data_IF_630789637979
#
_entry.id   IF_630789637979
#
_cell.length_a   1.000
_cell.length_b   1.000
_cell.length_c   1.000
_cell.angle_alpha   90.00
_cell.angle_beta   90.00
_cell.angle_gamma   90.00
#
_symmetry.space_group_name_H-M   'P 1'
#
loop_
_entity.id
_entity.type
_entity.pdbx_description
1 polymer ?
#
# COMPACT_ATOMS: atom_id res chain seq x y z
N UNK A 1 15.53 52.55 -2.68
CA UNK A 1 14.38 52.02 -2.77
C UNK A 1 13.56 50.76 -3.73
N UNK A 2 13.85 51.02 -5.37
CA UNK A 2 13.85 49.77 -5.93
C UNK A 2 14.60 48.81 -5.86
N UNK A 3 15.70 48.95 -5.84
CA UNK A 3 16.99 47.98 -5.63
C UNK A 3 16.29 46.85 -4.93
N UNK A 4 16.19 47.40 -3.75
CA UNK A 4 16.21 47.01 -2.39
C UNK A 4 14.73 45.69 -2.39
N UNK A 5 13.72 46.27 -3.53
CA UNK A 5 12.08 45.31 -3.33
C UNK A 5 13.02 44.52 -4.33
N UNK A 6 13.63 44.21 -5.59
CA UNK A 6 13.61 43.27 -6.81
C UNK A 6 14.98 42.66 -5.48
N UNK A 7 15.53 42.84 -4.99
CA UNK A 7 16.41 41.71 -4.00
C UNK A 7 15.50 41.36 -3.24
N UNK A 8 14.76 41.60 -2.35
CA UNK A 8 13.42 40.97 -1.71
C UNK A 8 12.64 40.13 -2.43
N UNK A 9 12.49 40.52 -3.32
CA UNK A 9 11.73 39.70 -4.51
C UNK A 9 12.19 38.95 -4.97
N UNK A 10 13.62 38.50 -5.24
CA UNK A 10 14.41 37.27 -5.67
C UNK A 10 14.80 36.19 -4.43
N UNK A 11 14.81 36.38 -3.62
CA UNK A 11 15.27 36.42 -1.78
C UNK A 11 13.68 35.23 -1.78
N UNK A 12 12.28 35.81 -2.00
CA UNK A 12 11.36 35.19 -1.18
C UNK A 12 10.99 34.24 -3.01
N UNK A 13 11.71 34.49 -3.83
CA UNK A 13 11.04 33.15 -4.95
C UNK A 13 12.27 32.43 -4.84
N UNK A 14 13.00 32.66 -4.38
CA UNK A 14 14.41 31.57 -4.11
C UNK A 14 14.10 30.60 -2.85
N UNK A 15 13.43 31.54 -1.77
CA UNK A 15 12.95 30.53 -0.78
C UNK A 15 11.56 29.77 -1.13
N UNK A 16 10.80 30.14 -1.83
CA UNK A 16 9.56 29.25 -2.03
C UNK A 16 9.90 28.27 -3.41
N UNK A 17 11.42 28.48 -3.99
CA UNK A 17 11.65 27.48 -4.89
C UNK A 17 12.18 26.46 -3.94
N UNK A 18 12.88 26.47 -3.03
CA UNK A 18 13.49 25.78 -1.99
C UNK A 18 12.61 24.76 -1.32
N UNK A 19 11.29 25.56 -0.94
CA UNK A 19 10.20 25.19 0.06
C UNK A 19 9.54 23.96 -0.84
N UNK A 20 9.43 24.42 -2.06
CA UNK A 20 8.44 23.51 -3.33
C UNK A 20 9.13 22.23 -3.89
N UNK A 21 10.87 22.41 -3.59
CA UNK A 21 12.00 21.05 -4.02
C UNK A 21 12.26 19.79 -2.73
N UNK A 22 11.70 20.75 -1.13
CA UNK A 22 11.74 19.76 -0.14
C UNK A 22 10.54 19.06 -0.27
N UNK A 23 9.88 19.57 -0.19
CA UNK A 23 8.23 18.76 -0.58
C UNK A 23 8.60 17.69 -1.70
N UNK A 24 8.82 18.25 -2.34
CA UNK A 24 8.84 17.48 -3.72
C UNK A 24 9.68 15.76 -3.26
N UNK A 25 10.86 16.46 -2.64
CA UNK A 25 12.00 15.23 -2.20
C UNK A 25 11.16 14.65 -0.69
N UNK A 26 10.16 15.23 0.01
CA UNK A 26 9.32 14.35 1.20
C UNK A 26 8.42 13.78 0.61
N UNK A 27 7.79 14.32 -1.02
CA UNK A 27 6.71 13.41 -1.10
C UNK A 27 7.18 12.27 -2.45
N UNK A 28 8.37 12.24 -2.21
CA UNK A 28 9.06 11.35 -3.22
C UNK A 28 9.54 9.52 -2.03
N UNK A 29 10.29 10.44 -1.02
CA UNK A 29 10.57 9.54 -0.17
C UNK A 29 9.64 8.50 0.31
N UNK A 30 8.10 9.42 0.81
CA UNK A 30 7.00 8.74 1.46
C UNK A 30 6.63 7.60 0.07
N UNK A 31 6.43 8.18 -0.97
CA UNK A 31 5.92 7.41 -2.11
C UNK A 31 7.06 5.84 -2.49
N UNK A 32 8.14 6.01 -2.19
CA UNK A 32 9.32 4.78 -2.31
C UNK A 32 9.04 4.50 -0.98
N UNK A 33 9.15 4.02 0.12
CA UNK A 33 8.52 3.76 1.61
C UNK A 33 7.08 3.38 1.26
N UNK A 34 6.49 3.62 0.94
CA UNK A 34 4.35 3.19 0.71
C UNK A 34 5.25 2.01 -0.32
N UNK A 35 5.57 2.25 -1.17
CA UNK A 35 5.56 1.21 -2.36
C UNK A 35 6.35 0.12 -2.18
N UNK A 36 7.35 0.06 -0.48
CA UNK A 36 7.71 -0.80 -0.38
C UNK A 36 7.02 -2.01 0.22
N UNK A 37 6.23 -0.77 1.08
CA UNK A 37 5.60 -1.72 2.10
C UNK A 37 4.40 -2.18 1.74
N UNK A 38 3.63 -1.66 0.40
CA UNK A 38 2.79 -2.10 -0.42
C UNK A 38 3.44 -4.02 -0.92
N UNK A 39 4.27 -3.48 -1.77
CA UNK A 39 5.13 -4.63 -1.97
C UNK A 39 5.46 -6.02 -1.23
N UNK A 40 5.63 -5.57 -0.34
CA UNK A 40 5.84 -6.69 1.46
C UNK A 40 4.98 -7.36 1.59
N UNK A 41 3.87 -6.28 1.43
CA UNK A 41 2.59 -7.18 2.11
C UNK A 41 2.14 -7.65 0.59
N UNK A 42 2.12 -7.44 -0.20
CA UNK A 42 1.82 -8.41 -1.34
C UNK A 42 2.71 -9.70 -1.60
N UNK A 43 3.73 -9.48 -1.11
CA UNK A 43 4.62 -10.79 -0.96
C UNK A 43 3.73 -11.53 0.43
N UNK A 44 3.71 -11.29 1.08
CA UNK A 44 3.53 -11.88 2.48
C UNK A 44 1.82 -12.78 1.83
N UNK A 45 0.97 -11.78 1.31
CA UNK A 45 -0.23 -12.35 0.91
C UNK A 45 -0.25 -13.28 0.00
N UNK A 46 1.20 -13.41 -1.16
CA UNK A 46 1.61 -14.24 -1.86
C UNK A 46 1.65 -15.72 -1.11
N UNK A 47 2.62 -15.69 -0.30
CA UNK A 47 3.11 -16.89 0.64
C UNK A 47 1.87 -17.22 1.36
N UNK A 48 1.10 -16.72 1.65
CA UNK A 48 0.12 -17.19 2.93
C UNK A 48 -0.97 -17.93 1.64
N UNK A 49 -1.14 -17.46 0.66
CA UNK A 49 -2.01 -18.05 -0.05
C UNK A 49 -1.19 -19.26 -0.59
N UNK A 50 -0.21 -19.17 -1.32
CA UNK A 50 0.95 -20.38 -1.76
C UNK A 50 0.74 -21.36 -0.17
N UNK A 51 1.04 -21.03 0.72
CA UNK A 51 1.05 -22.31 2.14
C UNK A 51 -0.49 -22.81 2.46
N UNK A 52 -1.36 -22.28 2.10
CA UNK A 52 -3.03 -22.31 2.48
C UNK A 52 -3.43 -23.16 1.24
N UNK A 53 -2.94 -22.74 -0.22
CA UNK A 53 -3.61 -24.12 -0.96
C UNK A 53 -2.43 -25.31 -1.01
N UNK A 54 -1.08 -25.62 -0.93
CA UNK A 54 -0.73 -26.51 -0.41
C UNK A 54 -1.31 -27.45 0.61
N UNK A 55 -1.40 -26.99 1.99
CA UNK A 55 -2.45 -27.20 3.19
C UNK A 55 -4.06 -28.08 2.63
N UNK A 56 -4.16 -27.39 1.96
CA UNK A 56 -5.58 -28.32 1.41
C UNK A 56 -5.44 -28.89 0.48
N UNK A 57 -4.21 -28.91 -0.68
CA UNK A 57 -3.96 -30.03 -1.39
C UNK A 57 -3.57 -31.16 -0.85
N UNK A 58 -2.89 -31.17 0.51
CA UNK A 58 -2.15 -31.98 0.85
C UNK A 58 -3.26 -33.01 1.68
N UNK A 59 -4.46 -32.10 2.44
CA UNK A 59 -5.39 -33.01 3.45
C UNK A 59 -6.02 -33.21 1.87
N UNK A 60 -6.80 -32.78 0.85
CA UNK A 60 -7.36 -33.53 -0.29
C UNK A 60 -6.80 -34.86 -0.27
N UNK A 61 -5.15 -34.72 -0.66
CA UNK A 61 -4.93 -36.00 -1.17
C UNK A 61 -4.63 -37.32 -0.14
N UNK A 62 -5.42 -36.82 1.31
CA UNK A 62 -5.47 -37.83 2.30
C UNK A 62 -6.74 -38.57 2.25
N UNK A 63 -7.66 -37.44 1.85
CA UNK A 63 -9.43 -37.95 1.45
C UNK A 63 -9.38 -39.32 1.29
N UNK A 64 -10.34 -39.66 2.22
CA UNK A 64 -10.78 -41.25 1.89
C UNK A 64 -11.60 -41.79 0.74
N UNK A 65 -12.51 -40.27 1.12
CA UNK A 65 -13.78 -40.60 -0.30
C UNK A 65 -13.99 -38.84 -0.74
N UNK A 66 -14.85 -38.95 -1.60
CA UNK A 66 -15.68 -37.26 -2.57
C UNK A 66 -16.24 -36.40 -1.39
N UNK A 67 -16.72 -37.24 -0.36
CA UNK A 67 -17.39 -36.31 0.78
C UNK A 67 -16.31 -35.62 1.75
N UNK A 68 -15.18 -36.10 1.70
CA UNK A 68 -14.07 -35.48 2.66
C UNK A 68 -13.13 -34.72 1.68
N UNK A 69 -13.12 -34.65 0.58
CA UNK A 69 -12.57 -33.64 -0.34
C UNK A 69 -13.72 -32.78 -0.62
N UNK A 70 -14.93 -32.61 -0.66
CA UNK A 70 -16.01 -31.59 -0.73
C UNK A 70 -15.89 -31.04 0.68
N UNK A 71 -15.58 -31.14 1.82
CA UNK A 71 -15.42 -31.02 2.71
C UNK A 71 -14.21 -29.71 2.93
N UNK A 72 -12.92 -30.95 2.56
CA UNK A 72 -12.18 -29.88 2.66
C UNK A 72 -12.09 -28.39 1.67
N UNK A 73 -12.56 -28.40 0.52
CA UNK A 73 -12.93 -27.91 -0.39
C UNK A 73 -13.56 -26.51 0.40
N UNK A 74 -15.03 -26.55 1.36
CA UNK A 74 -15.83 -25.69 1.60
C UNK A 74 -14.89 -25.31 2.38
N UNK A 75 -14.12 -25.70 3.57
CA UNK A 75 -13.44 -25.17 4.27
C UNK A 75 -12.86 -23.97 3.94
N UNK A 76 -11.59 -24.76 2.92
CA UNK A 76 -10.95 -23.97 2.47
C UNK A 76 -11.36 -22.43 1.46
N UNK A 77 -12.38 -22.75 0.98
CA UNK A 77 -13.25 -21.23 0.50
C UNK A 77 -13.78 -20.44 1.52
N UNK A 78 -14.49 -20.74 2.68
CA UNK A 78 -14.95 -19.73 3.91
C UNK A 78 -13.48 -19.09 4.66
N UNK A 79 -12.54 -19.95 4.62
CA UNK A 79 -11.54 -19.39 5.55
C UNK A 79 -10.72 -18.33 4.47
N UNK A 80 -10.94 -18.77 3.06
CA UNK A 80 -10.03 -18.14 2.28
C UNK A 80 -11.16 -16.74 1.82
N UNK A 81 -12.69 -17.14 1.82
CA UNK A 81 -13.40 -15.79 1.29
C UNK A 81 -12.66 -14.69 2.66
N UNK A 82 -12.85 -15.26 3.82
CA UNK A 82 -12.87 -13.82 4.54
C UNK A 82 -11.52 -13.52 4.40
N UNK A 83 -10.03 -13.93 4.58
CA UNK A 83 -9.11 -13.63 4.42
C UNK A 83 -8.88 -12.36 2.81
N UNK A 84 -9.49 -12.72 1.74
CA UNK A 84 -9.33 -12.62 0.84
C UNK A 84 -10.10 -11.00 0.83
N UNK A 85 -11.13 -10.63 1.80
CA UNK A 85 -12.14 -9.54 2.00
C UNK A 85 -11.29 -8.58 2.77
N UNK A 86 -10.59 -9.12 3.94
CA UNK A 86 -9.50 -8.23 4.92
C UNK A 86 -8.59 -7.82 3.95
N UNK A 87 -8.13 -8.83 3.17
CA UNK A 87 -6.56 -8.32 2.23
C UNK A 87 -7.23 -7.13 1.46
N UNK A 88 -8.24 -7.43 1.08
CA UNK A 88 -8.82 -6.13 -0.24
C UNK A 88 -9.00 -5.15 0.43
N UNK A 89 -9.59 -5.10 1.84
CA UNK A 89 -9.60 -4.11 2.94
C UNK A 89 -8.07 -3.32 3.16
N UNK A 90 -7.55 -3.75 3.65
CA UNK A 90 -6.38 -3.55 4.00
C UNK A 90 -5.31 -2.67 2.51
N UNK A 91 -5.34 -3.29 1.48
CA UNK A 91 -5.04 -2.77 0.18
C UNK A 91 -5.66 -1.52 -0.25
N UNK A 92 -6.69 -1.35 0.30
CA UNK A 92 -7.70 -0.57 -0.24
C UNK A 92 -6.80 0.79 0.14
N UNK A 93 -7.15 0.80 2.55
CA UNK A 93 -6.63 1.97 2.81
C UNK A 93 -5.31 2.07 2.73
N UNK A 94 -4.04 1.57 2.11
CA UNK A 94 -3.20 1.64 1.59
C UNK A 94 -3.10 2.77 0.80
N UNK A 95 -4.07 2.54 -0.91
CA UNK A 95 -4.05 2.98 -1.70
C UNK A 95 -4.59 4.60 -1.16
N UNK A 96 -5.85 4.31 -0.27
CA UNK A 96 -6.34 5.73 -0.12
C UNK A 96 -5.66 6.51 0.41
N UNK A 97 -4.67 6.08 1.57
CA UNK A 97 -3.94 6.63 2.59
C UNK A 97 -2.61 7.21 1.66
N UNK A 98 -2.08 6.81 0.58
CA UNK A 98 -1.30 7.05 -0.91
C UNK A 98 -2.02 8.16 -1.07
N UNK A 99 -3.02 8.31 -1.86
CA UNK A 99 -3.30 9.00 -2.27
C UNK A 99 -4.26 10.55 -1.38
N UNK A 100 -4.66 10.43 -0.10
CA UNK A 100 -4.59 11.95 1.12
C UNK A 100 -3.35 12.14 1.34
N UNK A 101 -1.82 11.37 1.75
CA UNK A 101 -1.13 11.79 1.78
C UNK A 101 -0.30 12.66 0.72
N UNK A 102 -0.57 12.48 -0.51
CA UNK A 102 0.33 13.38 -2.03
C UNK A 102 -0.69 14.45 -1.89
N UNK A 103 -2.47 14.24 -1.80
CA UNK A 103 -2.87 16.18 -1.40
C UNK A 103 -2.89 16.83 -0.21
N UNK A 104 -2.25 16.01 0.45
CA UNK A 104 -1.96 16.80 1.72
C UNK A 104 -0.75 17.61 1.67
N UNK A 105 0.22 16.66 0.84
CA UNK A 105 1.49 17.70 0.86
C UNK A 105 1.44 18.35 -0.03
N UNK A 106 0.77 18.29 -1.71
CA UNK A 106 0.16 19.97 -2.50
C UNK A 106 -0.23 20.90 -1.77
N UNK A 107 -0.95 20.51 -1.19
CA UNK A 107 -2.10 21.38 -0.48
C UNK A 107 -1.63 22.39 0.55
N UNK A 108 -0.40 21.88 1.20
CA UNK A 108 0.42 22.50 2.19
C UNK A 108 -0.98 21.88 3.82
N UNK A 109 -1.30 21.11 3.64
CA UNK A 109 -2.72 21.13 4.81
C UNK A 109 -1.98 20.03 5.66
N UNK A 110 -1.84 20.31 6.89
CA UNK A 110 -0.74 18.90 8.02
C UNK A 110 -2.39 18.43 8.69
#
# INVERSE_FOLDING_TARGET
MAETSAKQAGEKMQAAGQEAADRMRESASTMMETGSELGMKMLDQAETNTQEAFRAMREAAKANDLSEVMRIQSEYMREQGGRSVAQAREIGEMIANMGRSAISQMTGRK
#
